data_IF_673960969308
#
_entry.id   IF_673960969308
#
_cell.length_a   1.000
_cell.length_b   1.000
_cell.length_c   1.000
_cell.angle_alpha   90.00
_cell.angle_beta   90.00
_cell.angle_gamma   90.00
#
_symmetry.space_group_name_H-M   'P 1'
#
loop_
_entity.id
_entity.type
_entity.pdbx_description
1 polymer ?
#
# COMPACT_ATOMS: atom_id res chain seq x y z
N UNK A 1 -4.85 3.02 10.81
CA UNK A 1 -5.48 2.11 10.75
C UNK A 1 -4.98 1.40 9.69
N UNK A 2 -5.14 0.12 8.98
CA UNK A 2 -4.96 -0.47 7.81
C UNK A 2 -5.86 -0.81 6.73
N UNK A 3 -5.66 -0.89 5.71
CA UNK A 3 -6.12 -1.31 4.10
C UNK A 3 -5.50 -2.66 3.80
N UNK A 4 -5.54 -3.41 3.24
CA UNK A 4 -4.99 -4.70 2.48
C UNK A 4 -6.10 -5.24 1.40
N UNK A 5 -5.18 -4.58 0.20
CA UNK A 5 -5.78 -5.00 -1.31
C UNK A 5 -5.27 -5.86 -1.81
N UNK A 6 -6.01 -7.16 -2.46
CA UNK A 6 -5.51 -8.46 -3.04
C UNK A 6 -5.95 -8.54 -4.23
N UNK A 7 -4.94 -8.39 -5.29
CA UNK A 7 -5.81 -8.65 -6.67
C UNK A 7 -4.78 -9.79 -7.77
N UNK A 8 -5.88 -10.64 -7.99
CA UNK A 8 -5.25 -11.60 -9.33
C UNK A 8 -5.82 -10.86 -10.19
N UNK A 9 -6.37 -10.07 -10.88
CA UNK A 9 -6.69 -9.91 -12.28
C UNK A 9 -5.89 -8.95 -12.96
N UNK A 10 -5.09 -8.51 -12.63
CA UNK A 10 -4.17 -7.14 -13.26
C UNK A 10 -4.99 -5.76 -13.16
N UNK A 11 -6.02 -6.00 -12.81
CA UNK A 11 -6.94 -4.56 -12.65
C UNK A 11 -6.29 -3.61 -11.06
N UNK A 12 -4.97 -4.14 -10.25
CA UNK A 12 -4.16 -2.95 -9.43
C UNK A 12 -3.76 -1.56 -9.92
N UNK A 13 -3.48 -1.33 -11.16
CA UNK A 13 -2.94 -0.16 -12.09
C UNK A 13 -4.11 0.35 -12.18
N UNK A 14 -5.54 0.82 -11.89
CA UNK A 14 -6.74 1.58 -11.55
C UNK A 14 -7.46 1.26 -10.45
N UNK A 15 -7.30 -0.16 -9.88
CA UNK A 15 -8.26 0.19 -8.54
C UNK A 15 -7.26 0.86 -7.35
N UNK A 16 -6.13 0.46 -7.61
CA UNK A 16 -5.40 0.82 -6.02
C UNK A 16 -5.86 2.06 -6.13
N UNK A 17 -4.92 2.97 -6.93
CA UNK A 17 -4.90 4.69 -7.53
C UNK A 17 -6.49 5.23 -6.40
N UNK A 18 -7.67 4.49 -7.55
CA UNK A 18 -8.83 5.08 -7.21
C UNK A 18 -9.19 4.85 -5.67
N UNK A 19 -8.65 3.65 -5.10
CA UNK A 19 -9.15 3.31 -3.59
C UNK A 19 -8.61 4.44 -2.40
N UNK A 20 -6.97 4.11 -2.93
CA UNK A 20 -5.85 5.35 -1.83
C UNK A 20 -6.86 6.76 -2.15
N UNK A 21 -7.13 7.41 -3.52
CA UNK A 21 -8.14 8.79 -3.91
C UNK A 21 -9.62 8.96 -3.24
N UNK A 22 -10.25 7.71 -2.75
CA UNK A 22 -11.46 8.04 -1.91
C UNK A 22 -11.20 8.12 -0.72
N UNK A 23 -10.14 7.49 -0.27
CA UNK A 23 -9.31 7.49 1.03
C UNK A 23 -9.17 8.91 1.58
N UNK A 24 -8.50 9.50 1.13
CA UNK A 24 -8.78 11.27 0.92
C UNK A 24 -9.17 11.96 0.93
N UNK A 25 -10.40 11.69 -0.25
CA UNK A 25 -11.37 12.44 -0.31
C UNK A 25 -12.20 12.41 0.82
N UNK A 26 -12.50 11.14 1.43
CA UNK A 26 -13.20 11.08 2.98
C UNK A 26 -12.44 11.48 4.03
N UNK A 27 -11.06 11.93 4.04
CA UNK A 27 -10.46 12.63 5.20
C UNK A 27 -9.84 11.19 6.18
N UNK A 28 -9.53 10.40 5.20
CA UNK A 28 -9.14 9.23 5.93
C UNK A 28 -7.40 9.44 5.65
N UNK A 29 -6.65 10.09 5.83
CA UNK A 29 -5.30 10.55 5.44
C UNK A 29 -4.65 9.54 6.32
N UNK A 30 -4.85 8.77 7.31
CA UNK A 30 -4.07 7.96 8.47
C UNK A 30 -3.99 6.56 8.18
N UNK A 31 -4.74 6.38 7.15
CA UNK A 31 -4.85 4.65 6.71
C UNK A 31 -3.80 4.54 5.53
N UNK A 32 -3.62 3.42 6.52
CA UNK A 32 -2.38 2.98 6.10
C UNK A 32 -2.63 1.61 4.66
N UNK A 33 -2.19 1.81 3.58
CA UNK A 33 -2.74 0.96 2.40
C UNK A 33 -1.67 0.36 1.95
N UNK A 34 -1.81 -1.29 1.73
CA UNK A 34 -0.88 -1.97 1.44
C UNK A 34 -1.49 -3.00 0.16
N UNK A 35 -0.51 -3.91 -0.25
CA UNK A 35 -1.54 -4.41 -1.96
C UNK A 35 -0.52 -5.98 -1.67
N UNK A 36 -0.96 -6.77 -2.49
CA UNK A 36 -0.75 -8.12 -3.17
C UNK A 36 -1.12 -8.58 -4.02
N UNK A 37 -0.62 -9.93 -4.56
CA UNK A 37 -1.07 -10.66 -5.67
C UNK A 37 0.18 -10.59 -6.88
N UNK A 38 -0.52 -10.56 -8.16
CA UNK A 38 0.79 -10.31 -9.28
C UNK A 38 0.32 -9.25 -9.43
N UNK A 39 1.53 -8.41 -9.06
CA UNK A 39 2.10 -7.03 -9.62
C UNK A 39 3.39 -6.84 -9.81
N UNK A 40 3.37 -6.28 -11.57
CA UNK A 40 4.92 -6.37 -12.25
C UNK A 40 5.68 -5.35 -11.52
N UNK A 41 6.59 -5.42 -11.11
CA UNK A 41 7.49 -4.55 -10.77
C UNK A 41 7.71 -2.60 -11.40
N UNK A 42 7.41 -3.07 -12.65
CA UNK A 42 7.07 -1.53 -13.62
C UNK A 42 6.03 -1.06 -12.95
N UNK A 43 5.33 -1.81 -12.40
CA UNK A 43 3.74 -1.01 -12.18
C UNK A 43 3.81 -0.41 -10.79
N UNK A 44 4.50 -0.81 -9.60
CA UNK A 44 4.99 -0.40 -8.50
C UNK A 44 5.05 0.78 -8.51
N UNK A 45 6.06 2.03 -9.08
CA UNK A 45 6.33 3.13 -8.53
C UNK A 45 5.06 4.11 -8.87
N UNK A 46 4.63 3.86 -9.64
CA UNK A 46 2.90 4.70 -9.69
C UNK A 46 2.15 4.48 -8.73
N UNK A 47 2.05 3.10 -8.45
CA UNK A 47 1.51 2.53 -6.70
C UNK A 47 1.78 2.88 -5.78
N UNK A 48 2.84 3.20 -5.37
CA UNK A 48 3.47 4.29 -4.44
C UNK A 48 2.94 5.51 -4.16
N UNK A 49 3.55 5.86 -5.40
CA UNK A 49 3.16 7.32 -6.00
C UNK A 49 1.42 7.84 -5.68
N UNK A 50 0.77 6.80 -5.88
CA UNK A 50 -0.62 6.93 -5.49
C UNK A 50 -0.96 6.61 -3.68
N UNK A 51 -0.25 6.07 -2.73
CA UNK A 51 -0.32 6.15 -2.19
C UNK A 51 -0.08 4.64 -0.96
N UNK A 52 0.34 3.58 -1.89
CA UNK A 52 0.69 2.29 -1.35
C UNK A 52 1.90 2.59 -0.72
N UNK A 53 2.27 2.26 0.48
CA UNK A 53 3.09 1.82 1.55
C UNK A 53 3.84 0.56 0.96
N UNK A 54 3.23 -0.74 0.51
CA UNK A 54 4.11 -2.00 0.47
C UNK A 54 3.26 -2.68 -0.63
N UNK A 55 3.88 -3.82 -1.56
CA UNK A 55 2.98 -4.68 -2.20
C UNK A 55 3.99 -6.09 -2.35
N UNK A 56 3.03 -6.99 -1.52
CA UNK A 56 3.46 -8.40 -1.19
C UNK A 56 3.43 -9.15 -2.42
N UNK A 57 4.31 -9.30 -3.11
CA UNK A 57 4.43 -10.61 -4.28
C UNK A 57 3.98 -12.10 -4.19
N UNK A 58 4.08 -12.92 -4.96
CA UNK A 58 3.84 -14.26 -4.20
C UNK A 58 5.47 -14.63 -3.70
N UNK A 59 4.96 -16.03 -3.00
CA UNK A 59 6.05 -15.84 -1.89
C UNK A 59 6.10 -15.11 -0.44
N UNK A 60 6.12 -14.04 -0.27
CA UNK A 60 5.98 -12.75 0.49
C UNK A 60 5.72 -13.81 2.03
N UNK A 61 6.27 -13.96 3.18
CA UNK A 61 5.62 -14.75 4.34
C UNK A 61 5.11 -14.12 4.94
N UNK A 62 4.42 -14.55 5.86
CA UNK A 62 3.42 -14.06 6.73
C UNK A 62 4.09 -13.02 8.18
N UNK A 63 5.32 -13.22 7.95
CA UNK A 63 6.25 -12.56 9.36
C UNK A 63 6.95 -11.48 8.12
N UNK A 64 7.03 -11.04 7.29
CA UNK A 64 7.65 -10.36 6.40
C UNK A 64 6.32 -9.14 6.43
N UNK A 65 4.88 -9.53 6.70
CA UNK A 65 4.08 -8.86 6.39
C UNK A 65 3.51 -7.83 7.70
N UNK A 66 4.13 -9.12 8.87
CA UNK A 66 4.07 -8.63 10.22
C UNK A 66 4.95 -7.67 10.34
N UNK A 67 5.99 -7.78 10.04
CA UNK A 67 7.14 -6.91 10.03
C UNK A 67 6.68 -5.55 9.51
N UNK A 68 6.18 -5.23 8.36
CA UNK A 68 5.78 -4.21 7.64
C UNK A 68 4.70 -3.98 8.71
N UNK A 69 3.53 -4.57 9.26
CA UNK A 69 2.52 -4.01 10.27
C UNK A 69 3.46 -3.31 11.74
N UNK A 70 4.06 -4.00 12.39
CA UNK A 70 4.82 -3.75 13.03
C UNK A 70 5.54 -2.25 12.85
N UNK A 71 6.19 -1.99 11.86
CA UNK A 71 6.93 -0.90 11.38
C UNK A 71 5.67 0.32 11.34
N UNK A 72 5.08 0.11 10.48
CA UNK A 72 4.28 1.00 9.81
C UNK A 72 3.03 1.56 11.35
N UNK A 73 3.18 0.82 11.99
CA UNK A 73 2.18 1.32 13.08
C UNK A 73 2.85 2.00 13.84
N UNK A 74 4.13 2.46 13.93
CA UNK A 74 5.13 3.33 14.44
C UNK A 74 5.44 4.67 13.88
N UNK A 75 4.79 4.73 13.06
CA UNK A 75 5.45 6.23 11.70
C UNK A 75 3.91 7.25 12.06
N UNK A 76 4.09 8.19 11.89
CA UNK A 76 3.39 8.89 11.22
C UNK A 76 3.14 9.32 9.78
N UNK A 77 4.00 9.25 9.15
CA UNK A 77 4.17 9.21 7.48
C UNK A 77 3.78 8.01 6.87
N UNK A 78 3.16 7.09 7.75
CA UNK A 78 2.37 5.76 6.90
C UNK A 78 1.23 6.04 6.30
N UNK A 79 0.33 6.97 7.03
CA UNK A 79 -1.00 7.14 6.13
C UNK A 79 -0.48 7.62 4.77
N UNK A 80 -2.05 7.34 4.04
CA UNK A 80 -2.38 7.82 2.96
C UNK A 80 -2.35 8.85 2.30
N UNK A 81 -2.22 9.65 2.73
CA UNK A 81 -2.41 11.07 2.99
C UNK A 81 -0.70 12.03 3.20
N UNK A 82 0.29 11.15 3.38
CA UNK A 82 1.51 11.17 3.31
C UNK A 82 1.92 11.65 2.06
N UNK A 83 2.24 12.85 1.41
CA UNK A 83 2.71 12.80 -0.03
C UNK A 83 4.45 12.71 0.21
N UNK A 84 5.05 11.91 -0.36
CA UNK A 84 6.00 11.45 -0.50
C UNK A 84 6.48 10.66 0.57
N UNK A 85 5.61 10.22 1.66
CA UNK A 85 5.72 9.40 2.52
C UNK A 85 6.51 7.87 2.81
N UNK A 86 6.82 7.81 4.10
CA UNK A 86 7.15 6.53 3.79
C UNK A 86 6.89 4.71 2.76
N UNK A 87 7.88 4.55 2.22
CA UNK A 87 7.97 3.14 1.91
C UNK A 87 8.22 2.29 2.18
N UNK A 88 7.70 0.65 2.30
CA UNK A 88 8.40 -0.58 2.56
C UNK A 88 9.06 -1.07 1.39
N UNK A 89 10.41 -1.03 1.37
CA UNK A 89 11.10 -1.69 1.14
C UNK A 89 11.89 -3.10 1.74
N UNK A 90 11.22 -3.98 1.22
CA UNK A 90 11.67 -5.33 1.94
C UNK A 90 12.72 -6.42 1.05
#
# INVERSE_FOLDING_TARGET
RFLGLSSLSGAHGHLFPTICQLLRDEGLDDVVVFGGGIIPDADRPALHEAGMRAIFGPGTTTETISDFVAEASSRDDAGVGADGGWIWEA
#
